data_IF_770027654610
#
_entry.id   IF_770027654610
#
_cell.length_a   1.000
_cell.length_b   1.000
_cell.length_c   1.000
_cell.angle_alpha   90.00
_cell.angle_beta   90.00
_cell.angle_gamma   90.00
#
_symmetry.space_group_name_H-M   'P 1'
#
loop_
_entity.id
_entity.type
_entity.pdbx_description
1 polymer ?
#
# COMPACT_ATOMS: atom_id res chain seq x y z
N UNK A 1 5.93 13.26 -0.03
CA UNK A 1 5.31 13.24 -1.56
C UNK A 1 4.51 11.97 -1.57
N UNK A 2 3.30 12.32 -2.12
CA UNK A 2 1.79 11.68 -1.80
C UNK A 2 1.50 11.30 -3.41
N UNK A 3 1.67 10.53 -4.24
CA UNK A 3 1.65 10.75 -5.27
C UNK A 3 -0.17 10.04 -5.31
N UNK A 4 -1.38 10.50 -6.35
CA UNK A 4 -2.32 9.56 -6.06
C UNK A 4 -2.46 8.37 -6.77
N UNK A 5 -1.74 8.15 -8.69
CA UNK A 5 -1.47 6.42 -9.01
C UNK A 5 -0.28 5.63 -8.26
N UNK A 6 0.21 6.27 -6.85
CA UNK A 6 0.97 5.46 -6.20
C UNK A 6 0.28 5.34 -4.50
N UNK A 7 0.07 6.67 -4.05
CA UNK A 7 0.18 6.67 -2.25
C UNK A 7 -1.95 6.53 -1.38
N UNK A 8 -2.34 6.94 -2.76
CA UNK A 8 -3.72 7.24 -2.12
C UNK A 8 -4.46 5.91 -1.76
N UNK A 9 -4.55 5.76 -0.61
CA UNK A 9 -5.22 4.47 -0.06
C UNK A 9 -6.56 4.22 -0.10
N UNK A 10 -7.55 5.20 -1.10
CA UNK A 10 -8.60 5.32 -1.61
C UNK A 10 -8.72 4.78 -2.91
N UNK A 11 -7.87 4.68 -3.91
CA UNK A 11 -7.68 4.42 -4.84
C UNK A 11 -8.05 2.89 -5.24
N UNK A 12 -8.23 1.75 -6.26
CA UNK A 12 -9.39 0.95 -6.24
C UNK A 12 -8.20 -0.23 -6.40
N UNK A 13 -8.21 -1.20 -5.72
CA UNK A 13 -7.17 -2.44 -6.16
C UNK A 13 -7.05 -2.73 -7.85
N UNK A 14 -7.97 -2.80 -8.22
CA UNK A 14 -8.32 -3.20 -9.61
C UNK A 14 -9.53 -2.53 -10.29
N UNK A 15 -10.05 -2.60 -11.56
CA UNK A 15 -11.16 -2.11 -11.76
C UNK A 15 -12.27 -2.55 -11.21
N UNK A 16 -12.72 -4.09 -10.95
CA UNK A 16 -13.37 -4.67 -10.19
C UNK A 16 -13.80 -4.32 -8.77
N UNK A 17 -13.14 -3.80 -7.96
CA UNK A 17 -12.97 -3.79 -6.51
C UNK A 17 -13.87 -2.81 -6.08
N UNK A 18 -14.74 -3.61 -4.84
CA UNK A 18 -16.08 -2.66 -4.58
C UNK A 18 -15.91 -1.38 -3.98
N UNK A 19 -15.05 -0.93 -3.53
CA UNK A 19 -14.64 0.03 -2.09
C UNK A 19 -13.53 1.23 -3.24
N UNK A 20 -13.61 2.60 -3.02
CA UNK A 20 -12.79 2.88 -3.10
C UNK A 20 -12.90 3.93 -4.95
N UNK A 21 -12.11 4.69 -4.91
CA UNK A 21 -11.97 5.27 -6.07
C UNK A 21 -10.92 5.17 -7.85
N UNK A 22 -11.24 5.38 -8.29
CA UNK A 22 -10.37 4.99 -9.83
C UNK A 22 -10.06 6.37 -10.61
N UNK A 23 -10.30 7.43 -10.08
CA UNK A 23 -10.23 8.85 -11.00
C UNK A 23 -8.73 8.79 -11.40
N UNK A 24 -7.67 8.48 -10.62
CA UNK A 24 -6.51 8.31 -10.58
C UNK A 24 -6.20 7.02 -11.53
N UNK A 25 -6.23 6.36 -11.83
CA UNK A 25 -6.40 4.65 -12.03
C UNK A 25 -6.61 3.79 -10.90
N UNK A 26 -5.83 2.57 -10.79
CA UNK A 26 -6.20 1.53 -9.89
C UNK A 26 -4.49 1.14 -9.19
N UNK A 27 -4.65 1.51 -7.84
CA UNK A 27 -3.36 0.95 -7.02
C UNK A 27 -3.71 -0.36 -6.54
N UNK A 28 -2.65 -1.07 -6.87
CA UNK A 28 -2.35 -2.48 -6.27
C UNK A 28 -1.29 -2.62 -5.71
N UNK A 29 -0.90 -3.72 -4.51
CA UNK A 29 -0.08 -3.52 -3.80
C UNK A 29 1.34 -3.47 -4.16
N UNK A 30 1.93 -3.89 -5.46
CA UNK A 30 2.90 -3.74 -6.49
C UNK A 30 2.95 -2.45 -6.67
N UNK A 31 1.78 -1.84 -7.21
CA UNK A 31 2.36 -0.06 -7.88
C UNK A 31 2.29 0.80 -6.39
N UNK A 32 1.92 0.75 -5.18
CA UNK A 32 2.14 1.27 -3.84
C UNK A 32 3.44 1.08 -3.70
N UNK A 33 4.45 0.30 -3.79
CA UNK A 33 5.59 -0.15 -3.48
C UNK A 33 6.39 -0.08 -4.13
N UNK A 34 6.08 0.12 -5.64
CA UNK A 34 7.50 -0.27 -6.90
C UNK A 34 7.61 1.12 -7.17
N UNK A 35 7.90 2.13 -6.49
CA UNK A 35 8.37 3.48 -6.98
C UNK A 35 9.46 4.03 -6.04
N UNK A 36 10.50 4.93 -6.43
CA UNK A 36 11.12 5.44 -5.55
C UNK A 36 11.00 7.18 -5.19
N UNK A 37 10.90 7.69 -4.25
CA UNK A 37 10.42 8.93 -3.47
C UNK A 37 11.33 10.00 -4.48
N UNK A 38 12.71 9.81 -4.37
CA UNK A 38 13.94 10.72 -4.79
C UNK A 38 13.96 10.66 -6.30
N UNK A 39 13.50 9.52 -6.78
CA UNK A 39 13.28 10.10 -8.32
C UNK A 39 11.98 10.16 -9.03
N UNK A 40 10.87 9.96 -8.27
CA UNK A 40 9.81 10.20 -9.12
C UNK A 40 9.13 11.42 -9.93
N UNK A 41 10.03 12.25 -9.63
CA UNK A 41 9.47 13.91 -10.58
C UNK A 41 11.48 14.45 -9.91
N UNK A 42 11.52 15.10 -10.68
CA UNK A 42 12.87 15.89 -10.51
C UNK A 42 13.01 16.56 -9.64
N UNK A 43 13.81 16.51 -9.04
CA UNK A 43 13.95 17.31 -7.73
C UNK A 43 15.44 17.12 -7.03
N UNK A 44 16.18 18.21 -7.03
CA UNK A 44 16.93 18.43 -6.37
C UNK A 44 17.57 17.20 -4.71
N UNK A 45 18.48 16.54 -5.24
CA UNK A 45 19.16 15.49 -4.22
C UNK A 45 18.69 15.67 -2.79
N UNK A 46 17.79 15.51 -2.08
CA UNK A 46 17.32 15.38 -0.27
C UNK A 46 16.25 16.47 -0.57
N UNK A 47 15.48 17.39 -1.16
CA UNK A 47 14.69 17.70 -1.20
C UNK A 47 12.92 17.29 -0.85
N UNK A 48 13.47 15.84 -0.88
CA UNK A 48 11.93 15.14 -0.81
C UNK A 48 12.02 14.80 1.10
N UNK A 49 11.25 15.40 1.48
CA UNK A 49 11.42 15.02 3.09
C UNK A 49 10.61 14.03 3.80
N UNK A 50 9.83 13.27 2.84
CA UNK A 50 9.29 11.81 3.35
C UNK A 50 8.22 11.53 2.23
N UNK A 51 7.45 10.58 2.62
CA UNK A 51 5.98 9.84 2.11
C UNK A 51 4.73 10.23 2.72
N UNK A 52 4.05 10.28 1.87
CA UNK A 52 2.32 10.18 3.25
C UNK A 52 1.98 9.30 2.38
N UNK A 53 0.39 8.76 2.95
CA UNK A 53 -0.55 7.43 2.51
C UNK A 53 -1.89 8.38 3.02
N UNK A 54 -1.95 9.14 1.93
CA UNK A 54 -3.77 9.80 2.62
C UNK A 54 -4.90 8.61 2.03
N UNK A 55 -5.91 8.37 3.03
CA UNK A 55 -6.69 7.57 3.03
C UNK A 55 -8.14 8.43 3.32
N UNK A 56 -8.60 9.05 1.80
CA UNK A 56 -10.27 9.36 1.60
C UNK A 56 -10.74 8.69 2.04
N UNK A 57 -12.28 9.06 2.65
CA UNK A 57 -13.41 8.11 3.30
C UNK A 57 -14.66 8.42 2.47
N UNK A 58 -14.57 8.48 1.03
CA UNK A 58 -16.09 9.36 -0.03
C UNK A 58 -16.69 8.28 0.20
N UNK A 59 -16.17 6.82 0.29
CA UNK A 59 -16.91 5.44 0.21
C UNK A 59 -16.57 4.45 1.13
N UNK A 60 -16.18 5.01 2.30
CA UNK A 60 -16.13 4.13 3.62
C UNK A 60 -16.70 4.70 4.97
N UNK A 61 -17.61 3.65 5.06
CA UNK A 61 -18.77 4.41 5.88
C UNK A 61 -18.66 3.37 7.25
N UNK A 62 -17.71 1.87 7.69
CA UNK A 62 -17.12 1.38 8.35
C UNK A 62 -15.38 0.92 8.55
N UNK A 63 -15.44 0.61 9.96
CA UNK A 63 -13.97 0.76 10.68
C UNK A 63 -13.27 -0.64 9.49
N UNK A 64 -14.10 -1.77 9.17
CA UNK A 64 -13.87 -2.73 8.09
C UNK A 64 -13.50 -2.65 6.67
N UNK A 65 -13.83 -1.52 6.56
CA UNK A 65 -13.99 -0.91 5.23
C UNK A 65 -13.03 -0.29 4.97
N UNK A 66 -12.40 1.14 6.06
CA UNK A 66 -10.75 1.14 6.22
C UNK A 66 -9.76 0.42 6.31
N UNK A 67 -9.87 -0.05 7.23
CA UNK A 67 -8.54 -1.42 7.02
C UNK A 67 -8.68 -2.27 6.11
N UNK A 68 -9.78 -2.67 5.18
CA UNK A 68 -9.15 -3.48 3.99
C UNK A 68 -8.57 -2.34 2.65
N UNK A 69 -8.99 -1.07 2.74
CA UNK A 69 -7.88 -0.27 2.08
C UNK A 69 -6.69 0.45 2.58
N UNK A 70 -6.49 0.61 4.16
CA UNK A 70 -4.93 0.12 4.36
C UNK A 70 -4.20 -0.69 3.90
N UNK A 71 -4.73 -1.78 4.42
CA UNK A 71 -3.99 -3.04 4.32
C UNK A 71 -4.26 -3.75 3.25
N UNK A 72 -3.51 -3.79 2.07
CA UNK A 72 -2.28 -4.55 2.54
C UNK A 72 -1.18 -3.16 2.01
N UNK A 73 -1.80 -2.30 1.92
CA UNK A 73 -0.31 -0.79 0.92
C UNK A 73 -0.03 -0.07 2.07
N UNK A 74 -0.61 0.41 3.34
CA UNK A 74 -0.17 1.29 4.06
C UNK A 74 1.24 0.77 4.59
N UNK A 75 1.93 -0.65 4.66
CA UNK A 75 3.05 -1.18 4.82
C UNK A 75 4.08 -0.85 3.87
N UNK A 76 3.67 -1.10 2.49
CA UNK A 76 4.61 -1.00 1.55
C UNK A 76 5.00 0.57 1.40
N UNK A 77 4.12 1.38 1.55
CA UNK A 77 4.44 3.05 2.15
C UNK A 77 5.32 3.62 2.89
N UNK A 78 4.98 2.92 4.11
CA UNK A 78 5.95 3.19 5.16
C UNK A 78 7.04 2.74 4.73
N UNK A 79 7.25 1.82 4.15
CA UNK A 79 9.10 0.89 3.74
C UNK A 79 9.59 1.95 2.73
N UNK A 80 8.91 2.72 1.80
CA UNK A 80 9.33 3.87 1.34
C UNK A 80 9.66 4.79 1.76
N UNK A 81 9.20 5.29 3.06
CA UNK A 81 9.47 6.48 3.64
C UNK A 81 10.49 6.11 5.14
N UNK A 82 10.90 4.78 5.46
CA UNK A 82 11.67 4.59 6.57
C UNK A 82 13.00 3.69 5.65
N UNK A 83 13.13 3.05 5.08
CA UNK A 83 13.69 1.82 5.19
C UNK A 83 14.80 2.82 3.47
N UNK A 84 16.26 2.41 3.78
CA UNK A 84 17.22 2.75 2.74
C UNK A 84 16.98 2.50 1.33
N UNK A 85 16.60 3.07 0.03
CA UNK A 85 16.11 2.87 -1.16
C UNK A 85 17.09 1.64 -1.75
N UNK A 86 18.26 1.52 -1.38
CA UNK A 86 19.17 0.09 -1.51
C UNK A 86 18.33 -0.66 -0.92
N UNK A 87 17.79 -1.17 0.28
CA UNK A 87 16.74 -1.85 0.42
C UNK A 87 15.51 -2.91 -0.29
N UNK A 88 15.18 -1.67 -1.30
CA UNK A 88 13.69 -1.89 -1.33
C UNK A 88 13.64 -3.20 -2.72
N UNK A 89 12.82 -4.28 -2.18
CA UNK A 89 13.08 -5.17 -3.27
C UNK A 89 11.65 -5.99 -3.18
N UNK A 90 11.24 -5.74 -4.05
CA UNK A 90 9.57 -5.88 -4.54
C UNK A 90 9.41 -7.69 -3.78
N UNK A 91 10.30 -8.86 -4.77
CA UNK A 91 10.49 -10.25 -4.13
C UNK A 91 10.23 -10.58 -2.80
N UNK A 92 11.52 -9.82 -1.82
CA UNK A 92 11.65 -9.96 -0.80
C UNK A 92 10.57 -9.07 -0.18
N UNK A 93 10.25 -8.09 -0.22
CA UNK A 93 8.91 -7.26 0.61
C UNK A 93 7.77 -8.17 0.63
N UNK A 94 7.10 -8.49 -0.47
CA UNK A 94 6.13 -9.32 -1.01
C UNK A 94 6.22 -10.55 0.59
N UNK A 95 7.16 -11.12 0.74
CA UNK A 95 7.37 -12.43 1.48
C UNK A 95 7.07 -12.05 3.08
N UNK A 96 7.82 -10.71 3.22
CA UNK A 96 7.68 -10.30 4.48
C UNK A 96 6.24 -9.56 5.13
N UNK A 97 5.57 -9.38 3.95
CA UNK A 97 4.29 -8.97 3.90
C UNK A 97 3.57 -9.98 4.23
N UNK A 98 3.79 -10.87 3.41
CA UNK A 98 2.77 -12.10 3.85
C UNK A 98 2.46 -12.49 5.40
N UNK A 99 3.96 -12.66 5.92
CA UNK A 99 4.18 -12.93 7.57
C UNK A 99 3.23 -12.01 8.36
N UNK A 100 2.93 -10.74 7.58
CA UNK A 100 2.24 -9.80 8.85
C UNK A 100 0.60 -10.57 8.83
N UNK A 101 -0.04 -11.00 7.39
CA UNK A 101 -1.09 -11.53 7.67
C UNK A 101 -1.65 -11.98 8.70
N UNK A 102 -1.13 -13.15 8.90
CA UNK A 102 -1.36 -14.01 10.11
C UNK A 102 -1.77 -12.81 11.84
N UNK A 103 -0.58 -11.99 12.23
CA UNK A 103 -0.69 -11.20 12.83
C UNK A 103 -1.88 -10.03 12.86
N UNK A 104 -2.22 -9.92 11.44
CA UNK A 104 -3.77 -8.99 11.22
C UNK A 104 -5.02 -9.28 11.57
N UNK A 105 -4.96 -10.83 11.22
CA UNK A 105 -5.99 -11.88 11.69
C UNK A 105 -6.24 -12.34 13.18
N UNK A 106 -4.85 -12.10 14.21
CA UNK A 106 -4.76 -12.51 15.79
C UNK A 106 -4.78 -11.13 16.14
N UNK A 107 -5.29 -10.16 15.36
CA UNK A 107 -5.30 -8.89 16.15
C UNK A 107 -6.90 -8.28 15.43
N UNK A 108 -7.32 -8.87 14.71
CA UNK A 108 -8.94 -8.87 14.37
C UNK A 108 -9.32 -8.19 13.36
N UNK A 109 -7.71 -6.81 12.64
CA UNK A 109 -7.63 -6.31 11.54
C UNK A 109 -8.46 -7.10 10.24
N UNK A 110 -9.27 -6.50 9.41
CA UNK A 110 -9.41 -6.66 8.23
C UNK A 110 -8.43 -6.75 7.25
N UNK A 111 -7.98 -7.21 6.06
CA UNK A 111 -7.24 -6.54 4.99
C UNK A 111 -7.69 -7.48 3.73
N UNK A 112 -7.05 -6.66 2.50
CA UNK A 112 -7.13 -7.32 1.17
C UNK A 112 -6.30 -8.19 0.79
N UNK A 113 -6.72 -9.62 0.77
CA UNK A 113 -5.70 -10.70 0.65
C UNK A 113 -5.75 -10.39 -0.95
N UNK A 114 -4.56 -9.97 -1.59
CA UNK A 114 -4.42 -10.22 -3.36
C UNK A 114 -3.29 -11.13 -3.42
N UNK A 115 -3.52 -11.26 -4.65
CA UNK A 115 -2.79 -12.81 -5.45
C UNK A 115 -1.45 -12.55 -5.72
N UNK A 116 -0.55 -10.88 -5.62
CA UNK A 116 0.31 -11.11 -6.12
C UNK A 116 1.37 -10.46 -4.77
N UNK A 117 0.99 -11.22 -3.64
CA UNK A 117 1.14 -11.37 -2.30
C UNK A 117 1.12 -12.72 -1.72
N UNK A 118 1.83 -13.98 -1.48
CA UNK A 118 2.07 -14.92 -1.06
C UNK A 118 1.68 -15.39 0.52
N UNK A 119 0.58 -14.73 0.35
CA UNK A 119 -0.41 -15.54 1.88
C UNK A 119 0.07 -16.83 2.39
N UNK A 120 0.37 -17.13 3.38
CA UNK A 120 -0.05 -17.85 3.97
C UNK A 120 -1.43 -19.25 4.04
N UNK A 121 -1.25 -20.30 3.57
CA UNK A 121 -2.33 -21.10 4.00
C UNK A 121 -2.62 -21.42 5.47
N UNK A 122 -4.07 -21.17 5.94
CA UNK A 122 -4.16 -21.19 7.27
C UNK A 122 -3.42 -22.32 7.58
N UNK A 123 -3.41 -22.64 8.86
CA UNK A 123 -2.78 -23.52 9.88
C UNK A 123 -4.34 -24.42 10.62
#
# INVERSE_FOLDING_TARGET
>A
MSPAGRSYLDMKYDSSYPLGLAWAGTVDVRSAYSWDPDTLVRLPAGAVPGVEAPLWTETLDTPAQLDVMLLPRLPALAELGWSPGSSHDWGRFRQRLAEEGPRWEAAGYAYERRPEVPWPVGR
#
